data_IF_438688309251
#
_entry.id   IF_438688309251
#
_cell.length_a   1.000
_cell.length_b   1.000
_cell.length_c   1.000
_cell.angle_alpha   90.00
_cell.angle_beta   90.00
_cell.angle_gamma   90.00
#
_symmetry.space_group_name_H-M   'P 1'
#
loop_
_entity.id
_entity.type
_entity.pdbx_description
1 polymer ?
#
# COMPACT_ATOMS: atom_id res chain seq x y z
N UNK A 1 64.09 20.28 33.10
CA UNK A 1 62.69 20.23 32.85
C UNK A 1 62.66 19.05 32.08
N UNK A 2 62.55 18.16 32.46
CA UNK A 2 61.14 17.66 33.67
C UNK A 2 59.80 17.90 33.13
N UNK A 3 59.35 16.27 32.57
CA UNK A 3 58.92 15.41 33.56
C UNK A 3 58.91 14.33 32.66
N UNK A 4 59.12 12.89 32.80
CA UNK A 4 58.28 11.49 32.31
C UNK A 4 57.28 11.44 32.44
N UNK A 5 56.19 10.57 31.43
CA UNK A 5 55.13 10.07 31.94
C UNK A 5 54.62 9.23 30.52
N UNK A 6 55.08 8.10 30.82
CA UNK A 6 53.83 7.08 30.49
C UNK A 6 53.15 5.76 31.93
N UNK A 7 52.20 5.20 32.02
CA UNK A 7 51.12 4.88 31.22
C UNK A 7 50.20 5.17 31.82
N UNK A 8 48.85 4.25 31.30
CA UNK A 8 48.50 3.18 31.84
C UNK A 8 46.84 2.81 31.71
N UNK A 9 46.50 1.72 31.74
CA UNK A 9 45.75 0.66 31.95
C UNK A 9 43.96 0.36 30.82
N UNK A 10 43.76 -0.07 30.44
CA UNK A 10 42.55 -1.57 30.26
C UNK A 10 41.43 -0.73 31.08
N UNK A 11 40.63 -0.88 30.15
CA UNK A 11 39.18 -1.37 30.71
C UNK A 11 38.55 -1.94 29.32
N UNK A 12 38.49 -3.04 29.15
CA UNK A 12 37.55 -4.47 29.15
C UNK A 12 36.16 -4.13 29.54
N UNK A 13 35.03 -3.54 29.02
CA UNK A 13 33.97 -4.50 29.47
C UNK A 13 32.84 -3.50 28.51
N UNK A 14 31.70 -4.64 28.66
CA UNK A 14 31.31 -4.92 27.33
C UNK A 14 30.38 -4.59 26.68
N UNK A 15 30.38 -5.48 25.66
CA UNK A 15 29.18 -5.64 24.42
C UNK A 15 27.78 -5.80 24.90
N UNK A 16 27.07 -4.93 25.11
CA UNK A 16 25.61 -4.77 25.74
C UNK A 16 24.85 -5.22 24.78
N UNK A 17 25.08 -5.84 23.66
CA UNK A 17 23.79 -6.58 23.01
C UNK A 17 23.91 -7.95 23.07
N UNK A 18 22.95 -8.83 23.89
CA UNK A 18 22.47 -10.32 23.71
C UNK A 18 22.26 -10.29 21.95
N UNK A 19 23.05 -11.12 21.37
CA UNK A 19 22.85 -12.01 20.24
C UNK A 19 21.77 -12.58 21.10
N UNK A 20 20.28 -12.06 20.28
CA UNK A 20 19.16 -12.71 19.92
C UNK A 20 18.39 -13.28 18.76
N UNK A 21 18.42 -13.90 18.31
CA UNK A 21 17.77 -14.54 17.47
C UNK A 21 16.80 -14.30 16.63
N UNK A 22 16.29 -13.85 15.08
CA UNK A 22 14.98 -13.18 15.07
C UNK A 22 14.00 -14.73 14.90
N UNK A 23 14.05 -14.74 16.08
CA UNK A 23 12.48 -15.59 16.11
C UNK A 23 10.68 -15.28 15.28
N UNK A 24 10.96 -15.30 14.52
CA UNK A 24 9.60 -14.64 13.01
C UNK A 24 8.62 -14.89 14.40
N UNK A 25 7.86 -13.86 14.81
CA UNK A 25 6.50 -13.88 15.91
C UNK A 25 5.57 -12.77 14.79
N UNK A 26 4.76 -13.59 13.66
CA UNK A 26 3.46 -12.73 13.24
C UNK A 26 2.35 -12.63 14.18
N UNK A 27 2.91 -12.10 14.78
CA UNK A 27 1.71 -11.63 15.29
C UNK A 27 0.67 -10.56 15.33
N UNK A 28 -0.22 -11.36 14.45
CA UNK A 28 -1.62 -10.83 13.90
C UNK A 28 -2.18 -9.79 14.91
N UNK A 29 -1.98 -9.02 14.66
CA UNK A 29 -2.78 -7.74 15.60
C UNK A 29 -4.62 -7.64 14.92
N UNK A 30 -5.27 -8.45 15.83
CA UNK A 30 -6.41 -7.82 15.92
C UNK A 30 -6.89 -6.76 16.25
N UNK A 31 -7.39 -5.86 15.28
CA UNK A 31 -7.80 -4.20 15.75
C UNK A 31 -9.54 -4.76 16.18
N UNK A 32 -8.73 -5.35 17.68
CA UNK A 32 -10.18 -5.28 18.50
C UNK A 32 -10.58 -3.94 18.89
N UNK A 33 -11.50 -3.39 18.39
CA UNK A 33 -12.54 -2.28 19.41
C UNK A 33 -13.28 -2.85 20.16
N UNK A 34 -13.05 -2.49 21.36
CA UNK A 34 -13.64 -2.66 22.50
C UNK A 34 -14.45 -1.97 22.89
N UNK A 35 -15.72 -1.76 21.85
CA UNK A 35 -17.08 -0.69 22.85
C UNK A 35 -17.57 -1.67 24.08
N UNK A 36 -17.07 -1.18 24.87
CA UNK A 36 -17.88 -1.49 26.26
C UNK A 36 -18.97 -0.84 26.46
N UNK A 37 -20.19 -2.11 26.19
CA UNK A 37 -21.42 -1.99 26.49
C UNK A 37 -22.30 -2.65 27.36
N UNK A 38 -22.41 -1.82 28.38
CA UNK A 38 -22.56 -2.52 30.19
C UNK A 38 -24.01 -2.84 29.51
N UNK A 39 -24.17 -4.56 29.88
CA UNK A 39 -25.63 -5.12 29.38
C UNK A 39 -26.29 -4.89 30.82
N UNK A 40 -27.38 -4.54 31.28
CA UNK A 40 -28.35 -4.89 32.31
C UNK A 40 -29.06 -5.86 31.57
N UNK A 41 -29.22 -6.99 32.08
CA UNK A 41 -30.34 -8.12 31.38
C UNK A 41 -31.41 -7.92 31.71
N UNK A 42 -32.47 -8.19 30.70
CA UNK A 42 -33.57 -8.09 30.19
C UNK A 42 -34.50 -8.89 31.40
N UNK A 43 -35.62 -8.72 32.00
CA UNK A 43 -36.31 -9.93 32.67
C UNK A 43 -36.88 -10.03 31.17
N UNK A 44 -37.16 -11.72 31.74
CA UNK A 44 -38.97 -12.45 31.09
C UNK A 44 -40.07 -11.83 30.46
N UNK A 45 -40.58 -11.32 29.92
CA UNK A 45 -41.94 -11.51 29.83
C UNK A 45 -42.87 -12.04 28.55
N UNK A 46 -44.11 -12.25 28.34
CA UNK A 46 -44.77 -13.25 27.90
C UNK A 46 -45.07 -12.59 26.17
N UNK A 47 -45.33 -13.79 25.26
CA UNK A 47 -45.73 -13.44 24.14
C UNK A 47 -47.28 -12.83 24.08
N UNK A 48 -47.28 -11.83 23.22
CA UNK A 48 -48.61 -11.32 23.23
C UNK A 48 -48.93 -9.98 22.18
N UNK A 49 -48.91 -9.31 21.07
CA UNK A 49 -49.28 -8.41 20.32
C UNK A 49 -47.94 -7.82 19.86
N UNK A 50 -47.35 -8.25 18.33
CA UNK A 50 -46.34 -7.52 17.96
C UNK A 50 -46.96 -6.22 17.38
N UNK A 51 -46.61 -5.11 17.42
CA UNK A 51 -46.81 -3.73 17.04
C UNK A 51 -46.36 -3.60 15.83
N UNK A 52 -46.79 -2.92 14.80
CA UNK A 52 -46.52 -3.04 13.10
C UNK A 52 -45.22 -2.34 13.74
N UNK A 53 -43.89 -2.57 13.35
CA UNK A 53 -43.08 -2.14 13.86
C UNK A 53 -42.58 -0.56 12.98
N UNK A 54 -43.22 0.60 13.32
CA UNK A 54 -43.10 2.14 12.59
C UNK A 54 -41.31 1.93 12.85
N UNK A 55 -40.39 1.95 12.05
CA UNK A 55 -38.99 2.11 11.71
C UNK A 55 -38.75 3.50 12.35
N UNK A 56 -38.17 3.20 13.24
CA UNK A 56 -38.23 4.83 13.70
C UNK A 56 -36.62 5.05 13.07
N UNK A 57 -36.76 5.98 12.43
CA UNK A 57 -36.05 6.24 11.30
C UNK A 57 -34.41 7.18 12.65
N UNK A 58 -33.68 6.21 12.75
CA UNK A 58 -32.87 6.89 13.38
C UNK A 58 -32.21 7.76 12.55
N UNK A 59 -31.54 8.79 12.98
CA UNK A 59 -30.73 10.57 12.83
C UNK A 59 -29.45 9.76 12.58
N UNK A 60 -28.83 10.04 11.34
CA UNK A 60 -27.46 9.59 10.86
C UNK A 60 -26.72 10.46 12.06
N UNK A 61 -26.36 8.74 12.51
CA UNK A 61 -24.78 9.05 13.29
C UNK A 61 -23.42 10.04 12.72
N UNK A 62 -23.38 11.11 13.32
CA UNK A 62 -22.36 11.80 12.31
C UNK A 62 -20.86 11.54 13.24
N UNK A 63 -19.92 11.09 12.78
CA UNK A 63 -18.42 11.11 13.33
C UNK A 63 -17.73 12.13 13.07
N UNK A 64 -16.83 13.07 13.74
CA UNK A 64 -16.03 14.03 13.85
C UNK A 64 -14.98 13.83 14.46
N UNK A 65 -13.53 14.47 13.39
CA UNK A 65 -12.32 14.07 14.24
C UNK A 65 -12.12 15.27 14.86
N UNK A 66 -11.44 15.65 15.95
CA UNK A 66 -11.35 16.92 16.65
C UNK A 66 -9.88 16.82 16.07
N UNK A 67 -8.87 16.27 16.37
CA UNK A 67 -7.31 15.88 16.52
C UNK A 67 -6.79 15.34 14.93
N UNK A 68 -5.58 16.18 14.91
CA UNK A 68 -5.24 15.02 13.54
C UNK A 68 -3.66 15.17 14.60
N UNK A 69 -3.33 13.92 14.52
CA UNK A 69 -1.61 13.80 14.43
C UNK A 69 -0.80 13.84 13.26
N UNK A 70 0.10 15.46 13.03
CA UNK A 70 1.10 15.23 12.10
C UNK A 70 2.85 14.26 12.39
N UNK A 71 2.92 13.34 12.17
CA UNK A 71 4.59 12.52 12.02
C UNK A 71 5.82 13.63 11.38
N UNK A 72 6.50 13.68 11.31
CA UNK A 72 7.38 14.18 10.73
C UNK A 72 8.68 13.35 10.23
N UNK A 73 9.22 12.74 9.12
CA UNK A 73 10.24 12.12 9.03
C UNK A 73 11.38 12.21 7.95
N UNK A 74 12.17 11.66 8.43
CA UNK A 74 13.36 12.61 7.12
C UNK A 74 13.51 11.39 6.03
N UNK A 75 14.25 11.70 5.07
CA UNK A 75 14.02 11.23 3.61
C UNK A 75 14.96 9.90 4.00
N UNK A 76 14.75 8.92 2.74
CA UNK A 76 15.51 7.64 3.20
C UNK A 76 15.00 6.89 1.83
N UNK A 77 15.86 5.80 1.44
CA UNK A 77 15.75 5.07 0.76
C UNK A 77 14.44 4.04 0.35
N UNK A 78 13.74 3.83 -0.37
CA UNK A 78 12.05 3.75 -0.16
C UNK A 78 11.88 2.19 -1.45
N UNK A 79 12.58 1.31 -1.55
CA UNK A 79 12.65 0.69 -2.66
C UNK A 79 11.15 0.10 -2.76
N UNK A 80 10.01 0.31 -2.63
CA UNK A 80 8.75 -0.11 -2.75
C UNK A 80 8.07 0.81 -3.48
N UNK A 81 8.55 1.99 -3.55
CA UNK A 81 8.38 3.75 -4.16
C UNK A 81 8.87 3.24 -5.26
N UNK A 82 8.83 2.88 -6.15
CA UNK A 82 9.75 2.87 -7.58
C UNK A 82 9.19 3.77 -8.28
N UNK A 83 9.63 4.76 -8.82
CA UNK A 83 9.18 5.84 -9.91
C UNK A 83 9.24 5.24 -10.70
N UNK A 84 7.89 5.91 -11.96
CA UNK A 84 7.54 5.57 -13.08
C UNK A 84 9.05 6.21 -13.99
N UNK A 85 9.79 7.24 -14.04
CA UNK A 85 10.72 8.05 -14.67
C UNK A 85 12.25 7.45 -13.97
N UNK A 86 12.72 7.96 -14.68
CA UNK A 86 14.41 7.22 -14.23
C UNK A 86 14.73 7.93 -12.75
N UNK A 87 16.14 6.73 -12.03
CA UNK A 87 16.84 7.60 -10.87
C UNK A 87 16.10 6.48 -9.70
N UNK A 88 16.79 7.18 -8.87
CA UNK A 88 16.41 6.14 -7.40
C UNK A 88 15.06 6.25 -6.65
N UNK A 89 14.25 5.14 -6.18
CA UNK A 89 13.42 5.61 -5.26
C UNK A 89 13.55 6.17 -3.66
N UNK A 90 12.49 7.76 -3.41
CA UNK A 90 12.85 7.98 -2.46
C UNK A 90 11.66 7.36 -1.60
N UNK A 91 11.88 7.26 0.11
CA UNK A 91 10.31 7.37 0.87
C UNK A 91 11.01 8.04 2.14
N UNK A 92 10.58 7.73 3.18
CA UNK A 92 10.33 7.96 4.61
C UNK A 92 11.56 7.08 5.56
N UNK A 93 12.06 7.78 6.17
CA UNK A 93 12.85 6.68 7.20
C UNK A 93 11.73 6.17 8.58
N UNK A 94 12.82 4.91 8.58
CA UNK A 94 11.63 4.10 9.62
C UNK A 94 11.46 4.76 10.88
N UNK A 95 11.46 5.93 11.17
CA UNK A 95 11.19 6.39 12.24
C UNK A 95 11.16 7.72 12.25
N UNK A 96 10.07 8.12 12.93
CA UNK A 96 9.81 10.29 12.46
C UNK A 96 10.97 10.65 13.52
N UNK A 97 11.30 11.85 13.29
CA UNK A 97 11.75 12.51 13.77
C UNK A 97 11.43 13.69 14.96
N UNK A 98 10.02 13.79 14.53
CA UNK A 98 9.27 14.79 15.43
C UNK A 98 7.43 14.34 15.06
N UNK A 99 6.74 14.82 16.17
CA UNK A 99 5.23 15.00 16.25
C UNK A 99 4.12 16.12 16.54
N UNK A 100 3.76 16.64 16.06
CA UNK A 100 2.69 17.63 16.42
C UNK A 100 1.32 17.26 16.20
N UNK A 101 0.43 17.44 17.32
CA UNK A 101 -1.12 17.54 17.53
C UNK A 101 -1.56 18.94 17.23
N UNK A 102 -2.56 18.66 16.05
CA UNK A 102 -3.52 19.99 15.34
C UNK A 102 -5.08 19.70 15.67
N UNK A 103 -5.79 20.58 16.65
CA UNK A 103 -6.52 20.43 17.16
C UNK A 103 -7.53 20.95 15.84
N UNK A 104 -8.72 19.80 14.99
CA UNK A 104 -9.00 20.27 14.06
C UNK A 104 -10.55 20.98 13.89
N UNK A 105 -10.86 21.08 15.48
CA UNK A 105 -11.89 22.13 15.41
C UNK A 105 -11.57 23.31 15.34
N UNK A 106 -10.32 23.51 15.35
CA UNK A 106 -10.18 25.02 14.91
C UNK A 106 -9.82 25.34 13.48
N UNK A 107 -9.83 24.47 12.73
CA UNK A 107 -9.59 24.46 11.26
C UNK A 107 -10.68 24.39 10.49
N UNK A 108 -12.20 24.87 10.78
CA UNK A 108 -13.11 24.26 10.00
C UNK A 108 -13.35 25.15 9.06
N UNK A 109 -12.17 26.28 8.50
CA UNK A 109 -12.46 26.86 7.25
C UNK A 109 -12.60 26.02 5.65
N UNK A 110 -13.43 25.14 5.65
CA UNK A 110 -13.43 23.89 4.82
C UNK A 110 -13.33 24.51 2.95
N UNK A 111 -12.24 25.81 3.15
CA UNK A 111 -11.89 26.24 1.66
C UNK A 111 -10.51 26.01 1.84
N UNK A 112 -9.80 25.27 2.40
CA UNK A 112 -9.07 24.44 1.96
C UNK A 112 -8.76 23.88 0.79
N UNK A 113 -8.00 24.40 -0.38
CA UNK A 113 -7.81 23.89 -1.66
C UNK A 113 -7.39 22.85 -1.44
N UNK A 114 -7.79 21.72 -2.17
CA UNK A 114 -6.96 20.34 -2.55
C UNK A 114 -5.69 20.44 -3.19
N UNK A 115 -4.60 20.51 -2.56
CA UNK A 115 -2.85 20.83 -2.85
C UNK A 115 -2.63 19.25 -3.74
N UNK A 116 -2.51 19.54 -4.87
CA UNK A 116 -1.31 18.35 -5.45
C UNK A 116 -0.21 18.27 -5.08
N UNK A 117 -0.05 17.22 -4.64
CA UNK A 117 1.35 16.76 -3.22
C UNK A 117 2.71 16.89 -4.99
N UNK A 118 3.63 17.52 -4.82
CA UNK A 118 4.73 17.99 -5.57
C UNK A 118 5.45 16.66 -5.83
N UNK A 119 5.53 16.36 -7.16
CA UNK A 119 6.32 15.37 -7.70
C UNK A 119 7.72 15.75 -7.65
N UNK A 120 8.78 15.16 -7.43
CA UNK A 120 10.53 14.99 -7.42
C UNK A 120 10.51 14.24 -8.64
N UNK A 121 11.76 15.22 -9.13
CA UNK A 121 12.35 14.87 -10.62
C UNK A 121 13.59 13.84 -10.15
N UNK A 122 14.04 12.84 -10.75
CA UNK A 122 15.25 12.17 -10.82
C UNK A 122 16.48 12.86 -10.45
N UNK A 123 16.81 14.35 -10.86
CA UNK A 123 17.88 14.69 -10.46
C UNK A 123 17.38 15.37 -8.71
N UNK A 124 16.45 15.59 -8.61
CA UNK A 124 15.72 16.20 -6.86
C UNK A 124 16.06 14.74 -6.17
N UNK A 125 15.92 14.11 -6.56
CA UNK A 125 15.56 12.46 -6.04
C UNK A 125 17.23 12.00 -5.38
N UNK A 126 18.13 12.57 -6.85
CA UNK A 126 19.45 12.08 -6.37
C UNK A 126 19.58 12.99 -5.25
N UNK A 127 19.71 14.35 -5.41
CA UNK A 127 20.05 15.95 -4.94
C UNK A 127 19.66 14.93 -3.24
N UNK A 128 18.46 14.97 -2.96
CA UNK A 128 17.73 14.66 -1.52
C UNK A 128 18.69 13.65 -0.66
N UNK A 129 19.05 11.90 -1.61
CA UNK A 129 19.48 10.88 -1.03
C UNK A 129 20.91 11.24 -0.35
N UNK A 130 22.09 12.00 -1.50
CA UNK A 130 22.82 13.08 -1.45
C UNK A 130 22.88 13.44 0.25
N UNK A 131 21.80 14.35 0.47
CA UNK A 131 21.35 15.43 1.50
C UNK A 131 21.63 14.64 2.46
N UNK A 132 20.55 13.28 2.38
CA UNK A 132 20.26 12.07 3.67
C UNK A 132 21.85 11.40 3.91
N UNK A 133 22.85 11.85 3.38
CA UNK A 133 24.17 11.51 3.48
C UNK A 133 24.51 9.92 2.81
N UNK A 134 23.80 9.60 1.89
CA UNK A 134 23.93 7.94 1.30
C UNK A 134 25.07 8.64 0.29
N UNK A 135 25.83 7.07 0.05
CA UNK A 135 26.92 7.22 -0.80
C UNK A 135 26.80 7.44 -2.33
N UNK A 136 27.44 7.90 -3.10
CA UNK A 136 26.64 8.02 -4.32
C UNK A 136 26.80 6.73 -4.98
N UNK A 137 27.46 5.41 -5.05
CA UNK A 137 27.93 4.15 -4.91
C UNK A 137 26.28 3.77 -4.74
N UNK A 138 25.79 3.82 -3.90
CA UNK A 138 24.58 2.80 -2.84
C UNK A 138 23.69 3.74 -3.84
N UNK A 139 23.67 5.14 -4.35
CA UNK A 139 22.54 5.89 -4.98
C UNK A 139 22.44 5.12 -6.43
N UNK A 140 23.76 4.65 -7.07
CA UNK A 140 23.64 4.12 -8.39
C UNK A 140 22.83 2.63 -8.26
N UNK A 141 23.36 1.93 -7.14
CA UNK A 141 22.70 0.22 -6.79
C UNK A 141 21.34 0.83 -6.60
N UNK A 142 20.45 1.29 -5.82
CA UNK A 142 19.68 1.66 -6.64
C UNK A 142 18.77 1.98 -7.58
N UNK A 143 19.34 2.93 -8.44
CA UNK A 143 19.13 3.06 -9.85
C UNK A 143 18.79 1.84 -10.61
N UNK A 144 19.71 1.14 -10.37
CA UNK A 144 19.89 -0.30 -11.30
C UNK A 144 18.60 -1.09 -10.77
N UNK A 145 18.55 -0.88 -8.98
CA UNK A 145 17.15 -1.85 -8.53
C UNK A 145 16.14 -1.21 -9.04
N UNK A 146 15.33 -0.48 -9.28
CA UNK A 146 14.60 0.64 -9.50
C UNK A 146 14.72 0.20 -11.21
N UNK A 147 15.55 -0.05 -12.12
CA UNK A 147 15.19 -0.28 -13.40
C UNK A 147 14.72 -1.79 -13.24
N UNK A 148 15.16 -2.86 -12.81
CA UNK A 148 15.23 -4.38 -12.80
C UNK A 148 13.26 -4.40 -12.09
N UNK A 149 13.04 -3.40 -11.44
CA UNK A 149 11.78 -3.51 -10.63
C UNK A 149 10.63 -3.37 -11.63
N UNK A 150 11.19 -1.91 -12.51
CA UNK A 150 9.92 -1.76 -13.36
C UNK A 150 10.14 -2.61 -14.80
N UNK A 151 11.31 -3.02 -14.88
CA UNK A 151 11.12 -3.92 -16.14
C UNK A 151 10.59 -5.34 -15.86
N UNK A 152 10.53 -5.94 -14.69
CA UNK A 152 9.73 -6.77 -13.84
C UNK A 152 8.33 -6.78 -14.09
N UNK A 153 7.98 -5.44 -13.70
CA UNK A 153 6.54 -4.83 -13.33
C UNK A 153 5.86 -5.18 -14.74
N UNK A 154 6.44 -4.23 -16.17
CA UNK A 154 6.14 -4.67 -17.03
C UNK A 154 6.11 -5.63 -17.92
N UNK A 155 7.14 -6.77 -17.83
CA UNK A 155 6.75 -8.26 -18.01
C UNK A 155 5.90 -8.99 -18.09
N UNK A 156 5.53 -8.69 -16.20
CA UNK A 156 3.88 -9.04 -15.55
C UNK A 156 2.97 -8.29 -16.04
N UNK A 157 2.94 -7.43 -16.67
CA UNK A 157 1.79 -6.30 -17.43
C UNK A 157 1.41 -7.33 -18.92
N UNK A 158 2.92 -7.39 -19.39
CA UNK A 158 2.47 -7.80 -20.76
C UNK A 158 1.92 -9.45 -20.81
N UNK A 159 2.51 -10.29 -19.74
CA UNK A 159 2.23 -11.30 -19.50
C UNK A 159 0.57 -12.02 -19.45
N UNK A 160 0.14 -10.64 -19.03
CA UNK A 160 -1.48 -10.85 -18.00
C UNK A 160 -2.30 -9.86 -18.91
N UNK A 161 -1.87 -9.09 -19.90
CA UNK A 161 -2.92 -8.77 -20.95
C UNK A 161 -2.68 -9.84 -22.25
N UNK A 162 -1.42 -11.20 -22.47
CA UNK A 162 -1.21 -11.67 -23.49
C UNK A 162 -2.54 -13.13 -23.19
N UNK A 163 -2.67 -13.18 -21.55
CA UNK A 163 -3.15 -14.10 -21.01
C UNK A 163 -4.57 -13.98 -21.04
N UNK A 164 -5.18 -12.63 -21.00
CA UNK A 164 -6.27 -11.60 -21.35
C UNK A 164 -6.65 -12.23 -22.11
N UNK A 165 -5.68 -11.41 -23.45
CA UNK A 165 -6.18 -11.53 -25.15
C UNK A 165 -6.76 -13.08 -25.45
N UNK A 166 -5.65 -14.25 -24.98
CA UNK A 166 -6.08 -15.82 -25.51
C UNK A 166 -7.38 -16.40 -25.12
N UNK A 167 -8.00 -15.67 -23.50
CA UNK A 167 -8.97 -16.66 -23.03
C UNK A 167 -9.82 -15.52 -23.54
N UNK A 168 -10.12 -14.50 -24.09
CA UNK A 168 -11.04 -13.30 -24.86
C UNK A 168 -11.24 -13.73 -26.30
N UNK A 169 -10.27 -14.35 -26.48
CA UNK A 169 -10.50 -15.29 -28.15
C UNK A 169 -10.80 -16.69 -27.94
N UNK A 170 -10.28 -17.32 -27.13
CA UNK A 170 -11.38 -18.66 -26.98
C UNK A 170 -12.97 -18.29 -26.04
N UNK A 171 -13.02 -17.47 -25.81
CA UNK A 171 -14.84 -16.95 -25.29
C UNK A 171 -15.35 -17.05 -26.75
N UNK A 172 -14.36 -16.35 -27.68
CA UNK A 172 -15.16 -15.59 -29.22
C UNK A 172 -15.23 -16.73 -29.66
N UNK A 173 -14.27 -17.90 -29.71
CA UNK A 173 -14.56 -18.81 -30.72
C UNK A 173 -15.86 -19.81 -30.69
N UNK A 174 -15.50 -19.48 -29.29
CA UNK A 174 -16.53 -21.05 -28.53
C UNK A 174 -18.25 -20.38 -28.43
N UNK A 175 -17.94 -19.32 -28.77
CA UNK A 175 -19.47 -18.63 -28.85
C UNK A 175 -20.06 -18.94 -30.63
N UNK A 176 -18.81 -18.78 -31.78
CA UNK A 176 -19.33 -19.00 -32.74
C UNK A 176 -19.80 -20.60 -32.78
N UNK A 177 -19.00 -21.72 -32.58
CA UNK A 177 -19.50 -22.62 -32.75
C UNK A 177 -21.09 -22.98 -31.87
N UNK A 178 -21.14 -22.27 -30.92
CA UNK A 178 -22.50 -22.97 -30.90
C UNK A 178 -23.53 -21.74 -31.35
N UNK A 179 -23.47 -21.11 -31.91
CA UNK A 179 -24.15 -19.96 -33.13
C UNK A 179 -24.25 -20.60 -34.30
N UNK A 180 -23.34 -21.83 -34.90
CA UNK A 180 -22.73 -21.99 -35.83
C UNK A 180 -24.03 -23.37 -36.03
N UNK A 181 -24.73 -23.88 -35.69
CA UNK A 181 -25.32 -25.03 -35.72
C UNK A 181 -26.88 -24.38 -36.36
N UNK A 182 -26.69 -24.37 -37.80
CA UNK A 182 -27.79 -24.65 -39.32
C UNK A 182 -27.58 -24.24 -40.14
N UNK A 183 -26.25 -24.62 -40.96
CA UNK A 183 -26.49 -24.68 -42.60
C UNK A 183 -26.81 -26.06 -43.24
N UNK A 184 -28.04 -26.57 -43.03
CA UNK A 184 -27.95 -27.85 -43.58
C UNK A 184 -27.80 -27.41 -45.16
N UNK A 185 -26.75 -28.24 -45.90
CA UNK A 185 -26.51 -28.35 -47.21
C UNK A 185 -27.54 -29.23 -47.76
N UNK A 186 -28.64 -28.43 -48.21
CA UNK A 186 -29.52 -28.65 -49.47
C UNK A 186 -28.69 -28.29 -50.62
N UNK A 187 -28.57 -30.47 -51.05
CA UNK A 187 -27.87 -30.89 -52.51
C UNK A 187 -29.13 -30.72 -53.23
N UNK A 188 -29.13 -29.66 -54.63
CA UNK A 188 -29.59 -29.35 -55.85
C UNK A 188 -28.88 -29.93 -56.61
N UNK A 189 -28.49 -31.10 -56.98
CA UNK A 189 -27.71 -31.60 -58.62
C UNK A 189 -29.00 -31.20 -59.69
N UNK A 190 -28.65 -30.08 -60.46
CA UNK A 190 -29.50 -30.34 -61.85
C UNK A 190 -28.62 -30.23 -62.87
N UNK A 191 -28.00 -31.43 -63.71
CA UNK A 191 -27.43 -31.34 -65.12
C UNK A 191 -28.47 -30.38 -66.16
N UNK A 192 -27.65 -29.83 -66.93
CA UNK A 192 -27.84 -29.56 -68.31
C UNK A 192 -26.65 -29.45 -69.54
N UNK A 193 -26.89 -30.04 -70.20
CA UNK A 193 -25.88 -30.00 -71.59
C UNK A 193 -26.37 -29.07 -72.86
N UNK A 194 -24.92 -28.86 -73.29
CA UNK A 194 -24.76 -28.53 -74.83
C UNK A 194 -23.75 -26.82 -74.87
#
# INVERSE_FOLDING_TARGET
>A
MGIHCVPTLNSLLPNPYPELDPVYSQDHFPICVLSHTSRLGPALMPLGSLPRRRRKRTLPQRVQFTTATTYLFDVAYGGSAVPIDSGPPIGLARRHCDSTDTDLTQCLDLTASYGTVRKFDHVERIALLKAAAYPVKEITDFCFDAIDVRKSRLDTVEDFKRKRHKRDAEVRRQRRCLDGACSSDDDDTLDDES
#
